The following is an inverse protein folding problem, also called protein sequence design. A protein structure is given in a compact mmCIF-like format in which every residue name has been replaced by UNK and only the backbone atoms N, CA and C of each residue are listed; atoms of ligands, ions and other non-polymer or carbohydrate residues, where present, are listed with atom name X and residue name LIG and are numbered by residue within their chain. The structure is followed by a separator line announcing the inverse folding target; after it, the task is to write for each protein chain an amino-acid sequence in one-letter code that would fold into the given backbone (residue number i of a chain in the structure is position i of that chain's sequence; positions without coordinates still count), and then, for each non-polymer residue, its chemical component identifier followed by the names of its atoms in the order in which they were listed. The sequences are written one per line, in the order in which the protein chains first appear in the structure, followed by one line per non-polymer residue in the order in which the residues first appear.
data_IF_742358594407
#
_entry.id   IF_742358594407
#
_cell.length_a   1.000
_cell.length_b   1.000
_cell.length_c   1.000
_cell.angle_alpha   90.00
_cell.angle_beta   90.00
_cell.angle_gamma   90.00
#
_symmetry.space_group_name_H-M   'P 1'
#
loop_
_entity.id
_entity.type
_entity.pdbx_description
1 polymer ?
#
# COMPACT_ATOMS: atom_id res chain seq x y z
N UNK A 1 3.80 -14.19 -17.40
CA UNK A 1 2.84 -12.62 -17.17
C UNK A 1 1.45 -12.73 -16.77
N UNK A 2 0.80 -12.93 -15.58
CA UNK A 2 -0.93 -13.07 -15.36
C UNK A 2 -1.27 -11.20 -15.55
N UNK A 3 -1.88 -11.28 -17.15
CA UNK A 3 -3.09 -10.29 -17.04
C UNK A 3 -4.12 -10.17 -16.56
N UNK A 4 -4.35 -8.88 -15.46
CA UNK A 4 -5.61 -9.20 -14.22
C UNK A 4 -6.81 -9.40 -15.10
N UNK A 5 -7.28 -10.96 -14.79
CA UNK A 5 -8.84 -10.84 -14.98
C UNK A 5 -9.95 -10.31 -14.66
N UNK A 6 -9.79 -9.05 -15.95
CA UNK A 6 -11.06 -7.93 -15.64
C UNK A 6 -12.09 -8.12 -15.91
N UNK A 7 -13.37 -8.31 -15.41
CA UNK A 7 -13.35 -7.17 -14.10
C UNK A 7 -13.18 -7.77 -12.68
N UNK A 8 -12.76 -8.81 -12.87
CA UNK A 8 -13.29 -9.68 -11.40
C UNK A 8 -11.72 -8.91 -10.18
N UNK A 9 -11.03 -8.77 -11.01
CA UNK A 9 -9.25 -8.04 -10.07
C UNK A 9 -9.22 -6.84 -9.59
N UNK A 10 -10.50 -6.05 -9.88
CA UNK A 10 -10.02 -4.43 -9.82
C UNK A 10 -11.61 -3.69 -9.04
N UNK A 11 -10.84 -3.06 -7.59
CA UNK A 11 -11.56 -3.37 -6.29
C UNK A 11 -12.99 -2.40 -6.46
N UNK A 12 -12.53 -1.74 -7.88
CA UNK A 12 -14.09 -0.33 -8.08
C UNK A 12 -15.04 -0.92 -9.40
N UNK A 13 -14.76 -2.44 -9.63
CA UNK A 13 -15.99 -2.99 -10.27
C UNK A 13 -16.36 -3.76 -9.24
N UNK A 14 -18.21 -3.86 -9.84
CA UNK A 14 -19.49 -4.70 -9.05
C UNK A 14 -18.92 -6.15 -9.06
N UNK A 15 -18.01 -6.34 -10.32
CA UNK A 15 -18.03 -7.94 -10.34
C UNK A 15 -17.02 -8.70 -9.30
N UNK A 16 -15.61 -7.62 -8.84
CA UNK A 16 -14.75 -7.86 -7.64
C UNK A 16 -15.90 -7.92 -7.05
N UNK A 17 -16.88 -6.66 -6.16
CA UNK A 17 -17.64 -7.25 -5.24
C UNK A 17 -18.02 -8.38 -4.74
N UNK A 18 -19.01 -8.78 -5.76
CA UNK A 18 -19.69 -10.00 -6.61
C UNK A 18 -19.20 -11.07 -6.08
N UNK A 19 -17.68 -11.52 -6.72
CA UNK A 19 -16.85 -12.44 -6.66
C UNK A 19 -15.82 -12.26 -4.80
N UNK A 20 -16.03 -11.65 -4.24
CA UNK A 20 -15.60 -11.22 -3.09
C UNK A 20 -16.26 -12.00 -2.03
N UNK A 21 -18.38 -11.49 -1.90
CA UNK A 21 -19.34 -12.07 -1.35
C UNK A 21 -19.20 -13.54 -1.77
N UNK A 22 -19.05 -14.24 -2.90
CA UNK A 22 -19.58 -15.29 -3.24
C UNK A 22 -18.30 -16.21 -2.36
N UNK A 23 -16.93 -16.11 -2.34
CA UNK A 23 -15.91 -16.29 -1.77
C UNK A 23 -15.94 -16.15 -0.22
N UNK A 24 -16.51 -15.10 0.20
CA UNK A 24 -16.60 -14.89 1.80
C UNK A 24 -18.29 -16.23 1.84
N UNK A 25 -19.00 -16.22 1.22
CA UNK A 25 -20.10 -17.34 1.24
C UNK A 25 -19.31 -18.23 1.51
N UNK A 26 -18.80 -18.97 0.62
CA UNK A 26 -18.02 -20.72 0.55
C UNK A 26 -17.06 -20.87 1.13
N UNK A 27 -16.57 -19.62 1.60
CA UNK A 27 -15.82 -19.97 3.06
C UNK A 27 -16.09 -20.00 4.35
N UNK A 28 -17.34 -19.10 4.66
CA UNK A 28 -17.92 -19.43 5.65
C UNK A 28 -18.88 -20.73 6.23
N UNK A 29 -19.30 -21.20 4.87
CA UNK A 29 -19.84 -22.59 5.28
C UNK A 29 -18.80 -24.15 5.41
N UNK A 30 -17.74 -23.26 4.74
CA UNK A 30 -16.52 -24.51 4.88
C UNK A 30 -15.70 -24.71 6.50
N UNK A 31 -16.14 -23.14 7.17
CA UNK A 31 -15.33 -23.49 8.35
C UNK A 31 -16.47 -23.65 9.23
N UNK A 32 -17.70 -23.43 9.14
CA UNK A 32 -18.88 -23.60 9.89
C UNK A 32 -18.73 -25.64 9.77
N UNK A 33 -18.06 -25.93 9.19
CA UNK A 33 -18.42 -27.74 8.69
C UNK A 33 -16.93 -28.35 9.57
N UNK A 34 -15.87 -27.55 9.99
CA UNK A 34 -15.16 -27.90 10.44
C UNK A 34 -15.13 -27.20 11.90
N UNK A 35 -14.63 -28.63 12.70
CA UNK A 35 -14.52 -28.82 14.23
C UNK A 35 -13.60 -27.45 15.05
N UNK A 36 -14.02 -26.51 16.07
CA UNK A 36 -13.81 -25.44 16.62
C UNK A 36 -12.21 -25.74 16.49
N UNK A 37 -11.53 -26.50 16.93
CA UNK A 37 -10.09 -27.04 16.81
C UNK A 37 -8.82 -26.94 15.89
N UNK A 38 -9.77 -26.92 14.78
CA UNK A 38 -9.04 -27.07 13.55
C UNK A 38 -9.80 -25.60 12.69
N UNK A 39 -10.62 -25.01 13.47
CA UNK A 39 -11.25 -23.60 12.59
C UNK A 39 -9.67 -22.58 12.34
N UNK A 40 -9.96 -22.25 10.97
CA UNK A 40 -8.70 -21.13 11.12
C UNK A 40 -9.12 -19.84 11.69
N UNK A 41 -8.02 -18.74 11.73
CA UNK A 41 -8.11 -17.72 12.37
C UNK A 41 -8.80 -16.76 11.09
N UNK A 42 -10.79 -16.23 11.78
CA UNK A 42 -11.29 -15.86 11.23
C UNK A 42 -10.30 -14.79 10.58
N UNK A 43 -10.92 -14.04 9.08
CA UNK A 43 -9.87 -12.83 8.64
C UNK A 43 -10.82 -12.06 7.69
N UNK A 44 -10.79 -10.92 7.16
CA UNK A 44 -11.75 -10.48 6.29
C UNK A 44 -11.36 -11.24 4.79
N UNK A 45 -12.43 -11.39 4.56
CA UNK A 45 -12.13 -12.24 2.58
C UNK A 45 -12.23 -10.90 1.93
N UNK A 46 -13.09 -9.99 2.01
CA UNK A 46 -12.83 -8.77 1.00
C UNK A 46 -12.25 -7.76 1.95
N UNK A 47 -10.90 -7.07 1.35
CA UNK A 47 -10.33 -6.65 1.76
C UNK A 47 -11.09 -5.01 2.55
N UNK A 48 -10.82 -5.02 3.98
CA UNK A 48 -11.22 -3.83 3.93
C UNK A 48 -10.75 -2.46 3.59
N UNK A 49 -11.20 -1.91 2.36
CA UNK A 49 -10.25 -0.90 1.72
C UNK A 49 -10.48 0.32 2.33
N UNK A 50 -11.16 1.02 3.18
CA UNK A 50 -11.09 2.22 3.94
C UNK A 50 -10.07 2.56 4.99
N UNK A 51 -9.36 1.65 5.34
CA UNK A 51 -8.19 1.64 6.18
C UNK A 51 -7.26 2.18 5.58
N UNK A 52 -6.73 1.80 4.21
CA UNK A 52 -5.97 2.53 3.49
C UNK A 52 -6.22 4.42 3.67
N UNK A 53 -7.47 4.88 4.02
CA UNK A 53 -7.99 6.41 4.23
C UNK A 53 -7.48 6.97 5.47
N UNK A 54 -7.69 5.79 6.17
CA UNK A 54 -7.19 6.63 7.21
C UNK A 54 -5.52 6.52 7.82
N UNK A 55 -4.57 5.57 7.00
CA UNK A 55 -3.53 5.97 6.64
C UNK A 55 -3.31 7.39 6.22
N UNK A 56 -3.68 7.78 4.95
CA UNK A 56 -3.69 8.47 4.55
C UNK A 56 -4.13 10.14 4.81
N UNK A 57 -5.53 9.90 5.83
CA UNK A 57 -5.84 11.06 5.95
C UNK A 57 -4.82 11.16 7.41
N UNK A 58 -4.03 10.35 8.09
CA UNK A 58 -2.94 10.69 9.20
C UNK A 58 -1.65 11.30 8.58
N UNK A 59 -1.54 10.50 7.34
CA UNK A 59 -0.12 11.28 6.54
C UNK A 59 -0.15 12.82 6.31
N UNK A 60 -1.24 12.88 5.88
CA UNK A 60 -1.67 14.30 5.55
C UNK A 60 -2.06 15.44 6.51
N UNK A 61 -2.30 14.95 7.71
CA UNK A 61 -2.62 15.78 8.66
C UNK A 61 -1.30 16.01 9.59
N UNK A 62 -0.27 15.30 9.60
CA UNK A 62 1.04 14.73 9.48
C UNK A 62 2.20 16.46 8.38
N UNK A 63 1.28 16.41 7.43
CA UNK A 63 1.88 17.22 6.71
C UNK A 63 1.78 19.07 6.83
N UNK A 64 0.29 18.55 7.69
CA UNK A 64 -0.16 20.19 7.34
C UNK A 64 0.66 20.80 8.74
N UNK A 65 0.92 20.21 9.64
CA UNK A 65 1.46 20.87 10.87
C UNK A 65 2.64 21.73 10.48
N UNK A 66 3.15 22.71 9.97
CA UNK A 66 4.92 22.77 10.09
C UNK A 66 5.23 23.40 11.42
N UNK A 67 6.40 22.74 12.31
CA UNK A 67 6.99 23.11 13.16
C UNK A 67 6.99 24.46 13.16
N UNK A 68 6.48 25.07 14.49
CA UNK A 68 6.47 26.72 14.88
C UNK A 68 7.45 26.08 16.21
N UNK A 69 8.63 25.91 16.09
CA UNK A 69 9.40 25.85 17.40
C UNK A 69 10.61 25.17 17.48
N UNK A 70 11.58 26.26 17.11
CA UNK A 70 12.71 26.60 17.56
C UNK A 70 13.99 25.80 17.50
N UNK A 71 14.64 26.00 16.43
CA UNK A 71 16.37 26.01 16.21
C UNK A 71 17.33 26.08 17.33
N UNK A 72 17.50 24.57 18.00
CA UNK A 72 18.87 24.59 18.30
C UNK A 72 18.81 23.31 18.55
N UNK A 73 20.49 22.49 18.37
CA UNK A 73 21.04 21.26 18.38
C UNK A 73 20.88 20.66 16.96
N UNK A 74 22.32 20.75 16.31
CA UNK A 74 22.55 19.48 15.05
C UNK A 74 22.47 18.50 16.04
N UNK A 75 21.56 17.09 16.04
CA UNK A 75 22.22 15.80 15.95
C UNK A 75 20.97 15.04 16.30
N UNK A 76 19.57 15.13 15.50
CA UNK A 76 19.28 13.74 15.55
C UNK A 76 17.69 14.20 14.26
N UNK A 77 18.18 14.16 13.27
CA UNK A 77 17.23 14.04 12.02
C UNK A 77 16.66 12.81 11.76
N UNK A 78 15.74 12.09 12.76
CA UNK A 78 15.11 11.36 12.24
C UNK A 78 14.35 11.60 11.18
N UNK A 79 14.25 10.50 9.99
CA UNK A 79 12.86 9.73 9.29
C UNK A 79 11.66 9.80 9.91
N UNK A 80 10.43 10.47 9.04
CA UNK A 80 8.88 10.51 9.58
C UNK A 80 8.75 10.45 11.07
N UNK A 81 8.00 11.66 11.74
CA UNK A 81 7.76 11.70 12.61
C UNK A 81 7.33 10.86 13.68
N UNK A 82 8.14 10.51 14.83
CA UNK A 82 8.12 9.65 15.73
C UNK A 82 6.60 10.20 16.52
N UNK A 83 5.35 9.60 16.49
CA UNK A 83 3.86 9.70 16.52
C UNK A 83 4.31 9.08 17.90
N UNK A 84 3.72 10.60 19.09
CA UNK A 84 3.52 10.14 20.34
C UNK A 84 1.97 9.75 19.97
N UNK A 85 1.94 8.55 21.49
CA UNK A 85 0.61 8.25 21.53
C UNK A 85 -0.75 9.24 22.14
N UNK A 86 -1.15 9.79 21.01
CA UNK A 86 -1.67 10.88 21.35
C UNK A 86 -3.21 10.08 20.63
N UNK A 87 -4.34 9.92 21.62
CA UNK A 87 -5.50 9.04 21.47
C UNK A 87 -6.09 10.18 20.27
N UNK A 88 -5.94 9.45 18.86
CA UNK A 88 -6.86 9.95 17.92
C UNK A 88 -8.25 9.18 18.65
N UNK A 89 -9.12 9.92 18.89
CA UNK A 89 -10.42 9.93 18.79
C UNK A 89 -11.00 9.60 17.35
N UNK A 90 -10.75 8.40 16.70
CA UNK A 90 -11.68 8.15 15.43
C UNK A 90 -13.18 8.84 15.46
N UNK A 91 -13.43 9.81 15.33
CA UNK A 91 -14.88 10.18 15.08
C UNK A 91 -15.63 8.71 14.56
N UNK A 92 -16.22 8.23 15.30
CA UNK A 92 -17.68 7.29 14.34
C UNK A 92 -18.67 8.45 13.61
N UNK A 93 -18.12 8.49 12.10
CA UNK A 93 -18.84 9.00 11.15
C UNK A 93 -19.23 7.74 10.80
N UNK A 94 -20.54 7.57 11.17
CA UNK A 94 -21.40 6.30 10.68
C UNK A 94 -21.76 5.49 9.15
N UNK A 95 -21.01 5.42 8.29
CA UNK A 95 -20.36 5.63 6.76
C UNK A 95 -19.30 4.85 6.53
N UNK A 96 -18.70 4.16 7.43
CA UNK A 96 -17.58 3.24 6.66
C UNK A 96 -18.43 2.61 5.98
N UNK A 97 -18.75 1.75 4.85
CA UNK A 97 -19.35 1.18 3.99
C UNK A 97 -17.79 0.07 3.78
N UNK A 98 -18.00 -1.22 3.96
CA UNK A 98 -16.95 -2.07 3.37
C UNK A 98 -16.68 -1.99 1.30
N UNK A 99 -17.23 -1.58 1.25
CA UNK A 99 -17.38 -1.12 -0.27
C UNK A 99 -16.00 -0.24 -0.13
N UNK A 100 -15.19 -0.39 -1.88
CA UNK A 100 -14.09 0.28 -2.44
C UNK A 100 -15.18 1.53 -2.52
N UNK A 101 -14.54 2.67 -1.81
CA UNK A 101 -14.44 4.20 -1.86
C UNK A 101 -13.78 4.62 -2.84
N UNK A 102 -12.55 4.45 -3.22
CA UNK A 102 -11.35 4.78 -4.09
C UNK A 102 -11.99 4.67 -5.74
N UNK A 103 -11.12 5.35 -6.54
CA UNK A 103 -11.03 5.66 -7.74
C UNK A 103 -9.90 4.83 -8.41
N UNK A 104 -9.72 3.72 -8.97
CA UNK A 104 -8.58 2.63 -9.71
C UNK A 104 -8.38 3.27 -11.11
N UNK A 105 -6.87 4.03 -11.05
CA UNK A 105 -6.26 4.57 -11.95
C UNK A 105 -5.43 3.26 -12.60
N UNK A 106 -5.89 3.61 -14.14
CA UNK A 106 -5.50 2.68 -14.85
C UNK A 106 -4.55 3.04 -16.06
N UNK A 107 -4.76 3.91 -16.51
CA UNK A 107 -3.70 4.66 -17.59
C UNK A 107 -3.03 5.60 -17.41
N UNK A 108 -1.92 6.12 -17.83
CA UNK A 108 -1.34 7.18 -18.03
C UNK A 108 -2.44 8.80 -18.08
N UNK A 109 -3.08 8.36 -18.82
CA UNK A 109 -3.85 9.79 -18.84
C UNK A 109 -4.61 9.99 -17.83
N UNK A 110 -5.39 8.89 -17.24
CA UNK A 110 -6.38 9.11 -16.07
C UNK A 110 -5.64 9.62 -14.65
N UNK A 111 -4.13 8.79 -14.80
CA UNK A 111 -3.18 9.60 -13.50
C UNK A 111 -3.26 11.00 -14.00
N UNK A 112 -2.73 11.31 -14.83
CA UNK A 112 -2.22 12.77 -15.03
C UNK A 112 -3.83 13.30 -15.13
N UNK A 113 -4.72 13.19 -15.21
CA UNK A 113 -5.74 13.64 -15.23
C UNK A 113 -6.24 14.28 -13.35
N UNK A 114 -6.04 13.06 -12.99
CA UNK A 114 -6.04 12.92 -11.36
C UNK A 114 -5.05 13.77 -10.66
N UNK A 115 -4.02 13.75 -11.15
CA UNK A 115 -3.12 14.80 -10.48
C UNK A 115 -2.77 16.40 -11.04
N UNK A 116 -3.79 16.90 -12.28
CA UNK A 116 -4.14 17.92 -12.34
C UNK A 116 -5.04 18.69 -11.92
N UNK A 117 -6.43 17.76 -11.39
CA UNK A 117 -7.42 17.89 -10.45
C UNK A 117 -7.16 18.34 -9.25
N UNK A 118 -6.34 17.73 -8.73
CA UNK A 118 -5.95 17.46 -7.16
C UNK A 118 -4.77 18.21 -6.91
N UNK A 119 -4.44 18.76 -7.82
CA UNK A 119 -2.55 20.23 -7.85
C UNK A 119 -1.97 19.35 -7.07
N UNK A 120 -1.92 17.72 -6.76
CA UNK A 120 -0.98 16.49 -6.03
C UNK A 120 0.60 16.49 -7.51
N UNK A 121 -0.25 17.44 -8.87
CA UNK A 121 1.15 17.15 -9.48
C UNK A 121 2.66 17.65 -9.32
N UNK A 122 3.37 17.39 -8.44
CA UNK A 122 4.77 17.70 -7.71
C UNK A 122 4.92 16.32 -7.11
N UNK A 123 3.98 15.77 -7.05
CA UNK A 123 4.97 14.19 -6.02
C UNK A 123 6.22 13.58 -6.98
N UNK A 124 7.02 13.25 -6.46
CA UNK A 124 8.28 12.45 -7.27
C UNK A 124 7.85 11.17 -7.90
N UNK A 125 6.77 10.52 -8.04
CA UNK A 125 6.11 9.60 -8.74
C UNK A 125 5.58 9.77 -9.98
N UNK A 126 5.38 11.31 -10.60
CA UNK A 126 4.73 11.75 -11.56
C UNK A 126 5.35 13.02 -11.60
N UNK A 127 6.49 13.26 -12.51
CA UNK A 127 6.93 14.49 -13.62
C UNK A 127 6.11 15.06 -13.94
N UNK A 128 5.18 16.38 -13.65
CA UNK A 128 4.52 17.20 -14.51
C UNK A 128 5.24 18.06 -15.20
N UNK A 129 4.44 18.00 -16.28
CA UNK A 129 4.77 19.28 -17.26
C UNK A 129 3.40 19.10 -18.35
N UNK A 130 3.49 20.00 -19.00
CA UNK A 130 2.44 20.60 -20.43
C UNK A 130 2.63 19.39 -21.39
N UNK A 131 3.51 18.10 -21.15
CA UNK A 131 3.82 17.11 -22.04
C UNK A 131 3.40 16.14 -20.97
N UNK A 132 2.56 15.94 -20.39
CA UNK A 132 2.42 15.00 -19.06
C UNK A 132 2.34 13.33 -19.19
N UNK A 133 1.23 13.17 -20.60
CA UNK A 133 1.06 11.13 -20.90
C UNK A 133 2.71 10.81 -20.80
N UNK A 134 3.67 11.72 -21.76
CA UNK A 134 4.71 10.66 -22.85
C UNK A 134 5.97 10.83 -21.43
N UNK A 135 5.25 12.09 -20.43
CA UNK A 135 6.64 12.00 -19.37
C UNK A 135 6.62 11.44 -18.12
N UNK A 136 5.30 10.76 -18.12
CA UNK A 136 5.13 10.01 -17.24
C UNK A 136 5.36 8.64 -17.54
N UNK A 137 5.04 8.13 -19.00
CA UNK A 137 5.83 6.72 -19.36
C UNK A 137 7.41 6.87 -19.06
N UNK A 138 7.36 7.71 -20.01
CA UNK A 138 9.31 8.26 -20.15
C UNK A 138 9.36 7.89 -18.57
N UNK A 139 9.19 8.36 -17.58
CA UNK A 139 9.87 8.43 -16.23
C UNK A 139 9.63 7.25 -15.44
N UNK A 140 8.28 6.56 -15.44
CA UNK A 140 8.61 5.28 -14.88
C UNK A 140 9.28 3.98 -15.60
N UNK A 141 9.40 3.80 -17.15
CA UNK A 141 10.67 3.63 -17.88
C UNK A 141 12.01 4.07 -17.61
N UNK A 142 12.24 4.90 -16.92
CA UNK A 142 13.52 5.35 -16.48
C UNK A 142 14.51 6.28 -17.46
N UNK A 143 13.76 6.55 -18.10
CA UNK A 143 13.98 7.84 -19.59
C UNK A 143 13.98 9.00 -18.85
N UNK A 144 13.47 9.52 -17.78
CA UNK A 144 13.48 10.61 -17.63
C UNK A 144 13.89 10.73 -15.98
N UNK A 145 14.77 11.54 -15.37
CA UNK A 145 15.21 12.15 -14.18
C UNK A 145 14.57 12.91 -13.95
N UNK A 146 14.38 12.84 -12.36
CA UNK A 146 13.79 13.85 -11.59
C UNK A 146 14.72 15.03 -11.00
N UNK A 147 14.42 16.38 -10.71
CA UNK A 147 15.11 17.16 -10.16
C UNK A 147 14.84 16.85 -8.55
N UNK A 148 15.52 16.44 -7.61
CA UNK A 148 14.82 16.52 -6.37
C UNK A 148 14.40 17.66 -5.87
N UNK A 149 14.94 19.22 -6.04
CA UNK A 149 14.60 20.63 -5.29
C UNK A 149 13.03 20.48 -5.43
N UNK A 150 11.88 19.73 -6.15
CA UNK A 150 10.52 20.16 -6.25
C UNK A 150 9.91 19.52 -5.37
N UNK A 151 9.33 20.63 -4.25
CA UNK A 151 8.61 20.23 -2.97
C UNK A 151 7.03 19.96 -3.62
N UNK A 152 6.53 18.94 -2.18
CA UNK A 152 4.88 18.55 -2.54
C UNK A 152 4.81 19.99 -2.17
N UNK A 153 2.95 20.21 -3.40
CA UNK A 153 2.00 20.90 -3.02
C UNK A 153 1.22 20.89 -1.82
N UNK A 154 0.72 21.85 -1.36
CA UNK A 154 -0.49 21.08 -0.12
C UNK A 154 -1.94 20.32 -0.75
N UNK A 155 -1.55 19.20 -0.48
CA UNK A 155 -2.68 17.97 -0.04
C UNK A 155 -4.09 18.81 -0.18
N UNK A 156 -4.90 18.85 -0.53
CA UNK A 156 -6.37 18.83 0.07
C UNK A 156 -7.26 17.73 -0.26
N UNK A 157 -8.51 17.90 0.74
CA UNK A 157 -9.39 16.76 1.16
C UNK A 157 -9.13 15.94 -0.29
N UNK A 158 -9.18 14.80 -0.50
CA UNK A 158 -9.70 14.05 -1.99
C UNK A 158 -9.99 12.30 -1.53
N UNK A 159 -10.36 12.07 -2.48
CA UNK A 159 -11.06 10.88 -2.49
C UNK A 159 -9.94 9.95 -3.08
N UNK A 160 -9.52 8.61 -2.12
CA UNK A 160 -8.50 7.76 -2.35
C UNK A 160 -8.41 7.64 -3.72
N UNK A 161 -7.17 7.59 -4.24
CA UNK A 161 -6.80 7.32 -5.66
C UNK A 161 -5.87 5.75 -5.48
N UNK A 162 -6.20 4.84 -6.14
CA UNK A 162 -5.61 3.68 -6.17
C UNK A 162 -4.73 3.13 -7.73
N UNK A 163 -3.75 2.55 -7.58
CA UNK A 163 -2.83 2.16 -8.53
C UNK A 163 -2.50 0.65 -8.47
N UNK A 164 -3.12 0.31 -9.91
CA UNK A 164 -2.23 -1.42 -9.67
C UNK A 164 -0.37 -1.04 -9.82
N UNK A 165 -0.39 -2.22 -9.06
CA UNK A 165 1.31 -2.37 -8.65
C UNK A 165 1.79 -4.38 -8.82
N UNK A 166 2.54 -4.75 -9.25
CA UNK A 166 3.01 -6.13 -9.33
C UNK A 166 4.38 -5.96 -8.12
N UNK A 167 4.07 -7.15 -7.28
CA UNK A 167 4.70 -6.66 -6.21
C UNK A 167 5.42 -8.34 -6.15
N UNK A 168 7.11 -8.07 -6.66
CA UNK A 168 7.83 -9.18 -6.46
C UNK A 168 8.26 -9.40 -4.77
N UNK A 169 8.74 -10.23 -4.32
CA UNK A 169 9.23 -10.94 -3.24
C UNK A 169 10.78 -10.49 -3.04
N UNK A 170 11.16 -9.89 -2.24
CA UNK A 170 12.88 -9.26 -2.20
C UNK A 170 13.57 -11.18 -2.13
N UNK A 171 13.24 -11.57 -1.19
CA UNK A 171 13.49 -12.65 -0.77
C UNK A 171 12.74 -14.08 -1.12
N UNK A 172 12.58 -15.36 -0.79
CA UNK A 172 11.57 -16.09 -0.49
C UNK A 172 10.21 -15.78 -0.07
N UNK A 173 8.84 -16.06 -0.51
CA UNK A 173 7.77 -15.85 -0.23
C UNK A 173 6.61 -15.82 -1.05
N UNK A 174 5.72 -16.09 -0.78
CA UNK A 174 4.09 -15.72 -1.20
C UNK A 174 3.65 -15.01 -0.59
N UNK A 175 2.78 -14.30 -2.00
CA UNK A 175 1.42 -13.45 -1.45
C UNK A 175 0.59 -13.96 -1.30
N UNK A 176 -0.38 -13.57 -0.51
CA UNK A 176 -1.82 -14.42 -0.28
C UNK A 176 -2.94 -13.03 -0.93
N UNK A 177 -4.44 -13.55 -1.64
CA UNK A 177 -4.94 -12.91 -1.88
C UNK A 177 -5.78 -12.19 -0.54
N UNK A 178 -6.03 -11.20 -0.72
CA UNK A 178 -6.16 -10.37 0.86
C UNK A 178 -5.19 -9.68 1.85
N UNK A 179 -3.94 -9.79 1.12
CA UNK A 179 -3.00 -9.52 2.02
C UNK A 179 -2.33 -8.35 2.36
N UNK A 180 -2.28 -7.22 2.91
CA UNK A 180 -1.82 -6.11 3.12
C UNK A 180 -0.61 -5.81 3.06
N UNK A 181 -0.79 -4.54 2.14
CA UNK A 181 0.24 -3.91 1.64
C UNK A 181 0.90 -2.64 2.56
N UNK A 182 1.63 -2.64 3.08
CA UNK A 182 2.05 -1.70 3.99
C UNK A 182 3.31 -0.74 4.12
N UNK A 183 3.39 0.91 4.21
CA UNK A 183 5.22 1.35 3.78
C UNK A 183 5.95 0.94 5.02
N UNK A 184 6.60 0.65 4.37
CA UNK A 184 8.14 0.10 5.75
C UNK A 184 8.79 1.57 6.15
N UNK A 185 9.56 1.59 8.03
CA UNK A 185 10.13 2.15 8.11
C UNK A 185 11.56 1.89 7.27
N UNK A 186 12.67 3.05 7.21
CA UNK A 186 13.86 2.72 6.76
C UNK A 186 14.90 2.04 7.11
N UNK A 187 14.59 1.44 8.64
CA UNK A 187 15.43 0.54 9.55
C UNK A 187 14.62 -0.67 8.98
N UNK A 188 13.44 -0.80 8.30
CA UNK A 188 12.79 -2.15 8.05
C UNK A 188 13.61 -3.00 6.25
N UNK A 189 14.24 -1.68 5.49
CA UNK A 189 14.09 -2.10 4.14
C UNK A 189 16.19 -2.33 4.58
N UNK A 190 16.68 -1.51 5.77
CA UNK A 190 17.99 -2.34 5.93
C UNK A 190 17.87 -3.41 6.37
N UNK A 191 17.15 -3.93 7.36
CA UNK A 191 16.96 -5.16 8.02
C UNK A 191 17.33 -6.70 6.86
N UNK A 192 16.14 -6.18 5.95
CA UNK A 192 16.49 -7.44 4.48
C UNK A 192 17.47 -6.62 3.75
N UNK A 193 18.24 -5.91 3.43
CA UNK A 193 19.17 -5.69 2.45
C UNK A 193 20.70 -6.17 2.58
N UNK A 194 20.85 -5.66 4.39
CA UNK A 194 22.27 -5.58 4.98
C UNK A 194 22.51 -6.92 5.31
N UNK A 195 21.48 -8.09 5.42
CA UNK A 195 21.80 -9.10 5.85
C UNK A 195 22.39 -10.07 4.48
N UNK A 196 23.75 -10.20 4.69
CA UNK A 196 25.14 -10.89 4.04
C UNK A 196 24.61 -12.31 4.02
N UNK A 197 24.42 -12.50 5.28
CA UNK A 197 23.79 -14.16 5.80
C UNK A 197 22.31 -14.19 6.64
N UNK A 198 21.79 -15.33 6.25
CA UNK A 198 20.36 -15.53 6.43
C UNK A 198 20.03 -15.09 7.39
N UNK A 199 20.07 -14.25 8.14
CA UNK A 199 18.92 -13.79 9.39
C UNK A 199 17.88 -14.50 8.65
N UNK A 200 16.64 -15.03 8.85
CA UNK A 200 15.44 -15.57 8.65
C UNK A 200 14.19 -14.30 9.04
N UNK A 201 15.05 -13.64 10.68
CA UNK A 201 14.57 -12.86 11.38
C UNK A 201 13.91 -11.48 10.48
N UNK A 202 13.24 -11.78 9.77
CA UNK A 202 12.70 -10.33 9.22
C UNK A 202 11.87 -9.48 10.33
N UNK A 203 11.22 -8.46 9.79
CA UNK A 203 10.14 -7.78 10.94
C UNK A 203 8.69 -8.87 10.85
N UNK A 204 8.08 -8.90 12.26
CA UNK A 204 7.35 -10.05 13.11
C UNK A 204 6.56 -9.08 13.95
N UNK A 205 4.94 -9.43 13.75
CA UNK A 205 4.07 -9.20 14.80
C UNK A 205 4.01 -10.13 15.47
N UNK A 206 3.28 -9.56 17.13
CA UNK A 206 3.10 -10.96 18.09
C UNK A 206 2.18 -11.64 17.79
N UNK A 207 1.67 -13.10 17.88
CA UNK A 207 0.79 -13.86 17.65
C UNK A 207 -1.21 -12.76 18.31
N UNK A 208 -1.01 -12.55 19.37
CA UNK A 208 -1.50 -11.53 19.85
C UNK A 208 -2.35 -10.28 19.08
N UNK A 209 -1.14 -9.51 18.60
CA UNK A 209 -0.99 -8.35 17.76
C UNK A 209 -1.73 -8.71 16.14
N UNK A 210 -1.17 -9.78 16.12
CA UNK A 210 -2.01 -10.23 14.69
C UNK A 210 -4.00 -10.99 14.13
N UNK A 211 -3.94 -11.57 15.58
CA UNK A 211 -5.41 -11.49 16.05
C UNK A 211 -6.07 -10.62 16.18
N UNK A 212 -5.70 -9.91 16.57
CA UNK A 212 -6.51 -8.46 17.41
C UNK A 212 -6.17 -7.66 15.84
N UNK A 213 -5.70 -7.54 15.20
CA UNK A 213 -5.22 -6.69 13.79
C UNK A 213 -6.58 -6.27 12.60
N UNK A 214 -7.35 -6.98 12.76
CA UNK A 214 -8.62 -7.20 12.00
C UNK A 214 -9.98 -7.20 13.12
N UNK A 215 -11.01 -6.76 13.52
CA UNK A 215 -11.80 -7.03 14.37
C UNK A 215 -12.90 -6.74 13.67
N UNK A 216 -13.96 -7.66 13.51
CA UNK A 216 -15.72 -8.02 13.08
C UNK A 216 -15.94 -7.23 14.11
N UNK A 217 -17.09 -6.60 14.02
CA UNK A 217 -18.37 -5.89 14.36
C UNK A 217 -19.73 -6.81 13.72
N UNK A 218 -20.56 -6.69 14.74
CA UNK A 218 -21.64 -7.42 14.63
C UNK A 218 -22.79 -6.88 13.39
N UNK A 219 -22.41 -5.90 12.81
CA UNK A 219 -22.58 -5.92 11.02
C UNK A 219 -21.40 -6.35 9.90
N UNK A 220 -21.24 -7.16 10.39
CA UNK A 220 -20.14 -7.92 9.68
C UNK A 220 -19.18 -6.90 8.91
N UNK A 221 -19.05 -5.95 9.79
CA UNK A 221 -17.63 -4.94 9.27
C UNK A 221 -16.73 -5.22 9.49
N UNK A 222 -15.45 -4.67 9.37
CA UNK A 222 -14.31 -5.22 9.74
C UNK A 222 -13.24 -3.82 10.16
N UNK A 223 -12.25 -3.88 10.92
CA UNK A 223 -11.74 -2.53 11.76
C UNK A 223 -10.85 -2.68 11.64
N UNK A 224 -9.58 -2.24 11.44
CA UNK A 224 -7.97 -2.33 11.54
C UNK A 224 -8.19 -2.03 13.18
N UNK A 225 -7.31 -2.53 13.95
CA UNK A 225 -7.01 -1.96 15.57
C UNK A 225 -5.92 -1.67 15.43
N UNK A 226 -5.53 -0.26 15.85
CA UNK A 226 -4.06 -0.01 16.02
C UNK A 226 -3.82 -0.18 17.79
N UNK A 227 -2.67 -0.86 17.72
CA UNK A 227 -2.24 -0.71 19.00
C UNK A 227 -2.11 -0.02 19.42
N UNK A 228 -2.60 0.05 21.07
CA UNK A 228 -1.97 1.26 21.98
C UNK A 228 -0.82 0.58 22.86
N UNK A 229 -0.35 -0.32 22.61
CA UNK A 229 0.62 -0.78 23.24
C UNK A 229 2.23 -0.51 22.72
N UNK A 230 3.07 -0.32 23.76
CA UNK A 230 4.75 -0.24 23.05
C UNK A 230 5.34 -1.10 22.04
N UNK A 231 4.92 -2.20 22.21
CA UNK A 231 5.23 -3.39 21.63
C UNK A 231 4.82 -4.01 20.77
N UNK A 232 3.62 -3.93 20.30
CA UNK A 232 2.32 -3.45 19.45
C UNK A 232 2.89 -2.90 17.92
N UNK A 233 3.12 -1.55 18.99
CA UNK A 233 3.20 -0.25 17.73
C UNK A 233 4.65 0.00 17.04
N UNK A 234 5.84 -0.65 17.60
CA UNK A 234 6.91 -1.05 17.00
C UNK A 234 6.91 -1.84 16.18
N UNK A 235 6.06 -3.08 15.72
CA UNK A 235 5.99 -4.08 14.80
C UNK A 235 4.65 -3.48 13.68
N UNK A 236 4.05 -2.85 13.99
CA UNK A 236 2.83 -2.18 13.30
C UNK A 236 3.35 -1.21 12.00
N UNK A 237 3.07 -1.50 10.69
CA UNK A 237 3.12 -0.76 9.70
C UNK A 237 1.85 -0.75 9.11
N UNK A 238 1.69 0.76 8.37
CA UNK A 238 0.68 1.84 7.87
C UNK A 238 0.08 0.90 6.57
N UNK A 239 -1.23 0.40 6.48
CA UNK A 239 -1.41 -0.03 5.13
C UNK A 239 -1.73 1.21 4.24
N UNK A 240 -1.21 0.82 3.08
CA UNK A 240 -1.43 1.30 1.87
C UNK A 240 -1.70 0.86 0.79
N UNK A 241 -2.04 -0.83 0.94
CA UNK A 241 -2.90 -1.20 -0.06
C UNK A 241 -3.44 -2.47 0.53
N UNK A 242 -3.90 -3.70 -0.86
CA UNK A 242 -3.75 -4.51 -0.57
C UNK A 242 -4.13 -5.34 -1.59
N UNK A 243 -3.47 -6.74 -2.00
CA UNK A 243 -2.90 -7.68 -3.10
C UNK A 243 -4.93 -8.32 -3.25
N UNK A 244 -4.71 -8.67 -4.40
CA UNK A 244 -6.02 -9.13 -4.71
C UNK A 244 -5.66 -10.19 -5.75
N UNK A 245 -4.66 -10.47 -6.37
CA UNK A 245 -4.32 -11.37 -6.58
C UNK A 245 -2.98 -12.32 -6.37
N UNK A 246 -3.22 -12.93 -5.55
CA UNK A 246 -1.84 -13.68 -4.78
C UNK A 246 -0.51 -14.56 -6.00
N UNK A 247 0.30 -14.40 -5.84
CA UNK A 247 1.44 -15.45 -5.90
C UNK A 247 0.84 -16.95 -6.32
N UNK A 248 1.20 -17.42 -7.77
CA UNK A 248 1.05 -18.59 -8.14
C UNK A 248 2.43 -19.50 -7.98
N UNK A 249 2.09 -20.19 -6.46
CA UNK A 249 3.45 -20.99 -6.06
C UNK A 249 3.75 -22.23 -7.06
N UNK A 250 5.27 -22.51 -7.13
CA UNK A 250 5.51 -23.25 -8.32
C UNK A 250 5.30 -22.62 -10.09
N UNK A 251 5.22 -21.63 -9.72
CA UNK A 251 5.15 -20.66 -11.24
C UNK A 251 6.74 -20.37 -10.95
N UNK A 252 7.56 -19.99 -12.16
CA UNK A 252 8.76 -19.45 -12.49
C UNK A 252 8.97 -18.05 -11.96
N UNK A 253 7.86 -17.36 -11.71
CA UNK A 253 7.60 -15.89 -11.19
C UNK A 253 6.77 -15.40 -10.17
N UNK A 254 6.77 -15.94 -9.06
CA UNK A 254 6.28 -15.00 -7.75
C UNK A 254 5.82 -13.89 -7.93
N UNK A 255 5.05 -13.26 -8.48
CA UNK A 255 4.10 -11.98 -8.61
C UNK A 255 3.27 -11.99 -8.22
N UNK A 256 2.95 -11.33 -7.59
CA UNK A 256 1.21 -10.63 -6.78
C UNK A 256 0.80 -9.18 -7.43
N UNK A 257 0.01 -9.52 -7.28
CA UNK A 257 -1.10 -8.32 -7.84
C UNK A 257 -2.06 -7.69 -6.74
N UNK A 258 -1.18 -6.36 -6.54
CA UNK A 258 -2.39 -5.23 -5.75
C UNK A 258 -2.28 -3.94 -5.96
N UNK A 259 -3.23 -2.94 -4.83
CA UNK A 259 -3.67 -1.60 -5.51
C UNK A 259 -3.27 -0.94 -4.27
N UNK A 260 -2.62 -0.22 -4.25
CA UNK A 260 -1.85 0.97 -3.79
C UNK A 260 -2.29 2.11 -3.39
N UNK A 261 -2.67 3.04 -2.86
CA UNK A 261 -3.28 4.42 -2.66
C UNK A 261 -1.71 5.24 -3.15
N UNK A 262 -2.04 6.44 -4.36
CA UNK A 262 -1.09 6.61 -5.03
C UNK A 262 -0.16 7.91 -4.34
N UNK A 263 -1.11 8.70 -3.55
CA UNK A 263 -0.14 9.31 -2.74
C UNK A 263 0.84 8.79 -2.05
N UNK A 264 0.46 7.86 -0.69
CA UNK A 264 1.36 7.15 0.51
C UNK A 264 2.57 6.34 -0.97
N UNK A 265 2.15 5.84 -1.68
CA UNK A 265 3.09 5.54 -2.54
C UNK A 265 3.84 6.51 -3.20
N UNK A 266 3.59 7.59 -3.23
CA UNK A 266 4.72 8.72 -3.83
C UNK A 266 5.84 9.14 -2.68
N UNK A 267 5.45 9.56 -1.77
CA UNK A 267 5.72 9.45 -0.62
C UNK A 267 6.71 8.51 -0.15
N UNK A 268 6.07 7.19 0.23
CA UNK A 268 6.78 6.42 0.21
C UNK A 268 8.21 6.21 -0.86
N UNK A 269 8.07 6.33 -2.05
CA UNK A 269 9.06 5.97 -2.95
C UNK A 269 10.01 7.54 -2.84
N UNK A 270 9.70 8.66 -2.59
CA UNK A 270 10.62 9.95 -2.51
C UNK A 270 11.18 9.44 -1.00
N UNK A 271 10.76 8.85 -0.04
CA UNK A 271 11.83 8.94 1.20
C UNK A 271 13.39 7.47 1.07
N UNK A 272 12.60 7.14 0.48
CA UNK A 272 13.20 6.25 -0.30
C UNK A 272 14.93 6.27 -1.33
N UNK A 273 14.18 7.71 -2.14
CA UNK A 273 14.60 7.41 -2.42
C UNK A 273 16.06 9.38 -2.09
N UNK A 274 15.79 9.58 -1.32
CA UNK A 274 16.82 10.25 -0.39
C UNK A 274 18.00 9.68 -0.14
N UNK A 275 17.81 7.98 0.27
CA UNK A 275 18.65 7.58 0.84
C UNK A 275 19.07 6.29 -0.01
N UNK A 276 19.09 6.35 -1.87
CA UNK A 276 19.29 5.38 -2.57
C UNK A 276 20.13 6.29 -3.83
N UNK A 277 21.39 5.58 -4.09
CA UNK A 277 21.86 6.15 -5.09
C UNK A 277 21.33 5.79 -6.62
N UNK A 278 21.22 6.83 -7.36
CA UNK A 278 19.93 7.12 -8.48
C UNK A 278 19.85 5.75 -9.67
N UNK A 279 20.73 5.11 -9.72
CA UNK A 279 20.66 3.76 -10.41
C UNK A 279 19.67 2.49 -10.19
N UNK A 280 19.14 3.00 -8.63
CA UNK A 280 18.32 2.02 -8.18
C UNK A 280 16.56 2.63 -7.54
N UNK A 281 16.70 3.74 -8.21
CA UNK A 281 15.50 4.37 -7.63
C UNK A 281 14.12 3.86 -8.54
N UNK A 282 14.25 3.05 -9.26
CA UNK A 282 13.13 2.21 -10.18
C UNK A 282 12.12 2.08 -9.38
N UNK A 283 12.49 0.89 -8.44
CA UNK A 283 11.73 0.20 -7.60
C UNK A 283 11.35 0.88 -5.94
N UNK A 284 10.01 0.67 -5.36
CA UNK A 284 9.45 0.90 -4.32
C UNK A 284 9.35 -0.16 -3.70
N UNK A 285 10.29 -0.22 -2.30
CA UNK A 285 9.79 -1.29 -1.68
C UNK A 285 8.67 -1.18 -0.60
N UNK A 286 8.36 -2.05 -0.73
CA UNK A 286 7.35 -2.16 0.70
C UNK A 286 7.02 -3.61 1.27
N UNK A 287 6.48 -3.42 2.61
CA UNK A 287 5.88 -4.81 2.95
C UNK A 287 4.56 -5.30 2.94
N UNK A 288 4.69 -6.45 2.93
CA UNK A 288 3.37 -6.99 2.60
C UNK A 288 3.42 -8.25 3.59
N UNK A 289 2.27 -8.45 4.37
CA UNK A 289 2.11 -9.50 5.29
C UNK A 289 0.66 -10.29 4.81
N UNK A 290 0.63 -11.46 5.04
CA UNK A 290 -0.27 -11.93 4.68
C UNK A 290 -1.45 -12.30 6.18
N UNK A 291 -2.75 -12.49 6.02
CA UNK A 291 -3.26 -11.82 7.16
C UNK A 291 -3.62 -12.56 8.12
N UNK A 292 -3.31 -13.99 8.09
CA UNK A 292 -2.94 -15.32 9.26
C UNK A 292 -1.25 -15.72 9.33
N UNK A 293 -0.64 -14.53 8.97
CA UNK A 293 0.74 -14.24 9.47
C UNK A 293 1.50 -13.56 10.33
N UNK A 294 2.43 -13.85 10.99
CA UNK A 294 3.06 -12.48 11.76
C UNK A 294 4.25 -12.18 11.10
N UNK A 295 4.19 -12.38 9.99
CA UNK A 295 6.20 -12.17 9.12
C UNK A 295 5.58 -10.93 8.18
N UNK A 296 6.16 -9.76 7.94
CA UNK A 296 6.77 -8.67 7.15
C UNK A 296 7.21 -9.39 6.22
N UNK A 297 7.13 -9.46 4.92
CA UNK A 297 7.94 -9.45 4.14
C UNK A 297 8.35 -8.43 2.92
N UNK A 298 9.39 -8.28 2.54
CA UNK A 298 9.95 -7.21 1.75
C UNK A 298 9.35 -7.51 0.56
N UNK A 299 9.24 -6.38 -0.27
CA UNK A 299 8.80 -6.48 -1.68
C UNK A 299 8.74 -5.44 -2.74
N UNK A 300 9.21 -5.59 -3.88
CA UNK A 300 9.88 -4.27 -4.67
C UNK A 300 8.22 -4.22 -5.38
N UNK A 301 7.49 -3.15 -5.37
CA UNK A 301 6.61 -2.79 -5.99
C UNK A 301 6.67 -2.25 -7.14
N UNK A 302 6.33 -2.77 -8.31
CA UNK A 302 6.18 -2.07 -9.73
C UNK A 302 5.11 -1.12 -10.41
N UNK A 303 4.91 -0.07 -10.41
CA UNK A 303 3.92 0.77 -10.95
C UNK A 303 3.62 0.43 -12.30
N UNK A 304 1.69 -0.03 -12.98
CA UNK A 304 1.34 -1.12 -14.06
C UNK A 304 0.48 0.15 -14.35
N UNK A 305 0.20 0.63 -15.34
CA UNK A 305 -0.36 1.67 -16.38
C UNK A 305 -0.65 0.96 -18.03
N UNK A 306 -1.60 0.64 -17.73
CA UNK A 306 -2.26 -0.36 -19.33
C UNK A 306 -2.02 1.17 -20.55
N UNK A 307 -1.28 0.70 -21.54
CA UNK A 307 -1.66 1.94 -22.81
C UNK A 307 -2.48 1.57 -23.15
N UNK A 308 -2.96 3.15 -24.19
CA UNK A 308 -4.25 3.23 -24.84
C UNK A 308 -3.41 2.89 -26.69
N UNK A 309 -4.63 2.18 -27.27
CA UNK A 309 -4.16 2.22 -28.92
C UNK A 309 -3.92 3.05 -29.50
N UNK A 310 -4.24 4.93 -28.55
CA UNK A 310 -3.46 5.85 -29.48
C UNK A 310 -2.43 6.22 -29.29
N UNK A 311 -1.56 5.45 -27.88
CA UNK A 311 -0.15 6.05 -27.69
C UNK A 311 0.60 4.81 -28.66
N UNK A 312 0.44 4.06 -29.55
CA UNK A 312 1.13 3.47 -30.32
C UNK A 312 0.77 4.34 -31.68
N UNK A 313 0.97 5.81 -31.35
CA UNK A 313 1.59 6.23 -32.70
C UNK A 313 3.20 6.45 -32.59
N UNK A 314 3.39 5.47 -34.04
CA UNK A 314 4.88 5.10 -33.87
C UNK A 314 5.86 4.37 -33.51
N UNK A 315 5.79 2.74 -33.71
CA UNK A 315 6.85 2.07 -34.05
C UNK A 315 7.73 2.19 -35.58
#
# INVERSE_FOLDING_TARGET
MGLPIFPSDFPDCKAYSCLMEDKETAFNEKEELRPPSIRHLRVPIQPPWGIVRVTFDKMISSMKTPDLSTREDLTNSNSLPNPYPGSFKISNSDSWSSSFDGTVVRTGSMLTTFLHETKVGQLLLFPYAADGEARISKFINGELKLDPRYKSSDIYDHKPCFLRVHLRPFKEGCFEEGAVICAPNPSDIFLWTSSSERSEEGLQMSQSAMRLYFKEHSSGRWEMQIPDDSIASKSHRWPIGFVTTGSVQGSKSLVAEGFCEAVLLSHLREEQWKETPMKKRREIYVLVRNLRSTAYRLALASIVLEYKENDIGFL
#
